data_IF_623470037697
#
_entry.id   IF_623470037697
#
_cell.length_a   1.000
_cell.length_b   1.000
_cell.length_c   1.000
_cell.angle_alpha   90.00
_cell.angle_beta   90.00
_cell.angle_gamma   90.00
#
_symmetry.space_group_name_H-M   'P 1'
#
loop_
_entity.id
_entity.type
_entity.pdbx_description
1 polymer ?
#
# COMPACT_ATOMS: atom_id res chain seq x y z
N UNK A 1 9.58 10.13 2.39
CA UNK A 1 8.38 9.07 2.38
C UNK A 1 7.38 9.43 3.14
N UNK A 2 5.57 9.25 3.04
CA UNK A 2 4.83 9.28 3.25
C UNK A 2 5.08 8.44 4.83
N UNK A 3 4.51 9.09 5.46
CA UNK A 3 3.66 7.87 6.65
C UNK A 3 2.17 7.59 6.34
N UNK A 4 1.56 6.43 6.82
CA UNK A 4 0.28 6.48 6.81
C UNK A 4 -0.64 7.97 7.33
N UNK A 5 -0.34 8.08 8.72
CA UNK A 5 -1.07 9.42 9.63
C UNK A 5 -1.13 10.53 8.16
N UNK A 6 -0.11 11.02 7.39
CA UNK A 6 -0.15 11.92 6.43
C UNK A 6 -1.39 11.45 4.87
N UNK A 7 -1.25 9.61 4.75
CA UNK A 7 -1.93 9.45 3.66
C UNK A 7 -3.79 9.42 3.95
N UNK A 8 -3.77 8.81 5.46
CA UNK A 8 -4.96 8.94 6.03
C UNK A 8 -5.45 10.45 6.44
N UNK A 9 -4.94 11.60 6.60
CA UNK A 9 -5.01 13.04 6.99
C UNK A 9 -5.75 13.34 5.47
N UNK A 10 -5.11 13.10 4.49
CA UNK A 10 -5.13 13.82 2.92
C UNK A 10 -6.38 13.08 2.62
N UNK A 11 -7.02 11.76 2.83
CA UNK A 11 -7.99 10.76 2.31
C UNK A 11 -9.03 11.95 3.34
N UNK A 12 -9.23 12.16 4.47
CA UNK A 12 -10.11 12.62 5.31
C UNK A 12 -10.44 14.19 4.64
N UNK A 13 -9.52 14.88 4.08
CA UNK A 13 -9.53 16.31 3.39
C UNK A 13 -9.91 15.89 2.06
N UNK A 14 -9.82 15.12 1.29
CA UNK A 14 -11.03 14.41 0.04
C UNK A 14 -11.88 14.34 0.18
N UNK A 15 -12.50 13.35 1.34
CA UNK A 15 -13.58 12.98 1.84
C UNK A 15 -14.11 13.25 3.25
N UNK A 16 -14.57 14.49 3.52
CA UNK A 16 -14.49 14.39 5.03
C UNK A 16 -15.54 13.93 5.98
N UNK A 17 -16.62 13.28 5.24
CA UNK A 17 -17.50 12.46 6.05
C UNK A 17 -17.53 11.06 5.52
N UNK A 18 -15.81 10.65 5.04
CA UNK A 18 -15.31 9.39 5.48
C UNK A 18 -15.19 8.33 6.83
N UNK A 19 -15.95 7.22 6.71
CA UNK A 19 -15.89 6.31 7.97
C UNK A 19 -14.66 5.85 8.58
N UNK A 20 -14.47 5.47 9.31
CA UNK A 20 -13.03 4.42 9.46
C UNK A 20 -12.86 3.75 8.90
N UNK A 21 -13.53 2.96 8.89
CA UNK A 21 -13.70 1.19 7.89
C UNK A 21 -13.18 1.93 6.09
N UNK A 22 -14.25 2.92 5.47
CA UNK A 22 -13.69 3.24 4.57
C UNK A 22 -12.14 3.75 4.49
N UNK A 23 -11.86 4.83 5.46
CA UNK A 23 -10.59 5.52 4.95
C UNK A 23 -8.78 3.92 5.44
N UNK A 24 -9.60 2.98 5.97
CA UNK A 24 -8.65 1.76 6.36
C UNK A 24 -8.42 1.11 5.02
N UNK A 25 -9.60 1.10 4.22
CA UNK A 25 -9.94 0.66 2.63
C UNK A 25 -9.02 1.23 1.99
N UNK A 26 -9.32 2.61 1.57
CA UNK A 26 -8.78 3.80 0.87
C UNK A 26 -7.16 4.09 1.24
N UNK A 27 -6.43 4.15 2.65
CA UNK A 27 -5.15 3.50 2.88
C UNK A 27 -4.50 2.15 1.97
N UNK A 28 -5.34 1.30 2.35
CA UNK A 28 -4.98 0.20 1.85
C UNK A 28 -4.83 -0.21 0.63
N UNK A 29 -5.87 0.14 -0.64
CA UNK A 29 -5.97 0.64 -1.97
C UNK A 29 -5.16 1.50 -2.27
N UNK A 30 -4.91 2.49 -2.07
CA UNK A 30 -3.81 3.69 -2.04
C UNK A 30 -2.26 2.93 -2.07
N UNK A 31 -2.12 2.01 -0.83
CA UNK A 31 -0.96 1.71 -0.55
C UNK A 31 -0.77 0.50 -1.59
N UNK A 32 -1.11 -0.44 -2.27
CA UNK A 32 -1.50 -1.65 -3.30
C UNK A 32 -1.44 -1.05 -5.02
N UNK A 33 -2.06 0.50 -5.21
CA UNK A 33 -2.02 0.72 -6.03
C UNK A 33 -0.82 1.26 -6.51
N UNK A 34 -0.17 2.01 -5.58
CA UNK A 34 1.36 2.77 -5.85
C UNK A 34 2.55 1.68 -6.18
N UNK A 35 2.36 0.71 -5.07
CA UNK A 35 2.97 -0.56 -5.04
C UNK A 35 3.07 -1.14 -6.72
N UNK A 36 1.74 -1.29 -7.87
CA UNK A 36 1.46 -1.59 -8.88
C UNK A 36 2.39 -0.93 -10.01
N UNK A 37 2.24 0.29 -9.37
CA UNK A 37 2.58 0.81 -10.40
C UNK A 37 3.86 1.49 -10.48
N UNK A 38 4.60 1.91 -8.97
CA UNK A 38 6.18 2.54 -9.02
C UNK A 38 7.07 0.92 -8.22
N UNK A 39 6.23 0.08 -8.27
CA UNK A 39 6.83 -1.07 -7.06
C UNK A 39 7.45 -0.40 -5.76
N UNK A 40 6.85 0.89 -5.20
CA UNK A 40 7.63 1.58 -4.00
C UNK A 40 6.29 1.70 -3.15
N UNK A 41 6.72 1.41 -1.99
CA UNK A 41 5.59 1.60 -0.63
C UNK A 41 5.05 3.07 -0.72
N UNK A 42 4.23 3.47 -0.62
CA UNK A 42 3.67 4.74 0.04
C UNK A 42 3.72 5.30 1.25
N UNK A 43 3.34 3.95 2.27
CA UNK A 43 4.25 4.36 3.50
C UNK A 43 4.46 2.61 4.20
N UNK A 44 5.57 2.95 5.38
CA UNK A 44 6.15 1.79 5.89
C UNK A 44 5.41 0.90 7.09
N UNK A 45 4.36 1.59 7.45
CA UNK A 45 3.70 0.99 8.39
C UNK A 45 2.83 -0.21 8.21
N UNK A 46 2.74 -1.32 8.44
CA UNK A 46 2.12 -2.60 8.59
C UNK A 46 0.84 -2.43 8.64
N UNK A 47 0.16 -3.15 7.08
CA UNK A 47 -1.15 -3.42 7.30
C UNK A 47 -1.20 -4.86 7.59
N UNK A 48 -2.65 -5.47 8.37
CA UNK A 48 -2.64 -6.08 8.96
C UNK A 48 -4.51 -6.73 8.54
N UNK A 49 -4.28 -8.29 8.42
CA UNK A 49 -5.46 -9.11 7.73
C UNK A 49 -6.48 -9.19 8.77
N UNK A 50 -6.97 -8.52 9.10
CA UNK A 50 -8.33 -8.62 9.83
C UNK A 50 -9.75 -9.39 9.34
N UNK A 51 -10.63 -9.72 10.42
CA UNK A 51 -11.73 -9.93 9.72
C UNK A 51 -12.68 -9.14 8.46
N UNK A 52 -12.43 -8.09 8.55
CA UNK A 52 -13.15 -6.84 7.63
C UNK A 52 -12.13 -6.17 6.40
N UNK A 53 -11.69 -7.38 6.37
CA UNK A 53 -10.20 -6.93 5.07
C UNK A 53 -8.73 -6.12 6.21
N UNK A 54 -7.76 -5.77 4.70
CA UNK A 54 -6.98 -5.36 5.59
C UNK A 54 -7.31 -3.51 6.68
N UNK A 55 -6.41 -3.76 7.65
CA UNK A 55 -6.32 -2.28 8.17
C UNK A 55 -5.00 -1.86 8.77
N UNK A 56 -4.19 -0.52 8.39
CA UNK A 56 -3.19 -0.02 8.71
C UNK A 56 -3.46 0.12 10.22
N UNK A 57 -2.42 -0.99 11.11
CA UNK A 57 -2.92 -1.12 12.60
C UNK A 57 -2.56 0.38 13.15
N UNK A 58 -1.29 1.24 12.70
CA UNK A 58 -1.49 2.75 13.14
C UNK A 58 -2.48 3.36 13.33
N UNK A 59 -3.27 3.37 12.41
CA UNK A 59 -4.77 4.25 12.57
C UNK A 59 -5.66 3.48 13.38
N UNK A 60 -5.49 2.41 14.02
CA UNK A 60 -6.46 2.06 14.93
C UNK A 60 -6.96 2.97 16.26
N UNK A 61 -7.75 2.39 16.47
CA UNK A 61 -8.21 3.46 17.76
C UNK A 61 -8.00 5.05 17.67
N UNK A 62 -8.03 5.48 16.84
CA UNK A 62 -7.72 7.03 16.96
C UNK A 62 -9.01 7.26 16.06
N UNK A 63 -9.20 8.30 16.62
CA UNK A 63 -10.70 9.30 16.48
C UNK A 63 -10.17 10.11 15.10
N UNK A 64 -9.16 10.40 14.69
CA UNK A 64 -8.26 11.09 13.28
C UNK A 64 -7.36 10.43 13.39
N UNK A 65 -6.54 10.80 12.03
CA UNK A 65 -5.60 10.10 11.48
C UNK A 65 -4.30 10.94 12.15
N UNK A 66 -3.98 12.07 12.45
CA UNK A 66 -3.40 13.12 12.79
C UNK A 66 -2.00 13.25 12.17
N UNK A 67 -2.03 13.36 10.92
CA UNK A 67 -1.17 13.44 10.49
C UNK A 67 -1.30 14.98 10.00
N UNK A 68 -0.12 15.19 8.65
CA UNK A 68 -0.13 16.11 7.86
C UNK A 68 -0.06 16.02 6.19
N UNK A 69 -1.22 17.13 5.77
CA UNK A 69 -0.55 15.81 4.17
C UNK A 69 0.17 16.90 3.35
N UNK A 70 0.74 18.10 4.21
CA UNK A 70 1.85 18.82 3.18
C UNK A 70 3.13 17.83 3.15
N UNK A 71 3.39 16.70 4.25
CA UNK A 71 4.59 16.07 3.99
C UNK A 71 4.23 14.77 2.99
N UNK A 72 3.61 14.49 2.29
CA UNK A 72 3.16 14.17 0.23
C UNK A 72 3.76 15.19 -0.20
N UNK A 73 4.59 14.07 -1.00
CA UNK A 73 4.96 14.74 -2.25
C UNK A 73 3.94 14.79 -3.43
N UNK A 74 4.06 15.49 -4.11
CA UNK A 74 3.39 15.38 -5.57
C UNK A 74 2.62 14.41 -5.81
N UNK A 75 3.60 13.44 -6.24
CA UNK A 75 3.64 12.06 -6.58
C UNK A 75 2.56 11.17 -6.10
N UNK A 76 2.97 11.59 -4.48
CA UNK A 76 1.58 10.82 -3.74
C UNK A 76 0.32 11.26 -3.27
N UNK A 77 0.20 12.61 -3.43
CA UNK A 77 -0.73 13.15 -3.80
C UNK A 77 -1.35 13.15 -5.20
N UNK A 78 -1.10 12.65 -6.06
CA UNK A 78 -1.95 12.37 -7.14
C UNK A 78 -2.43 10.90 -6.99
N UNK A 79 -1.42 10.09 -6.55
CA UNK A 79 -1.41 8.42 -6.26
C UNK A 79 -2.94 8.09 -5.16
N UNK A 80 -3.02 9.46 -4.37
CA UNK A 80 -4.25 9.09 -3.17
C UNK A 80 -5.20 9.42 -3.78
N UNK A 81 -5.31 10.66 -4.47
CA UNK A 81 -6.71 10.90 -5.23
C UNK A 81 -6.97 10.15 -6.30
N UNK A 82 -6.11 9.59 -7.45
CA UNK A 82 -6.69 8.77 -8.58
C UNK A 82 -7.07 7.59 -7.64
N UNK A 83 -7.24 6.88 -6.44
CA UNK A 83 -7.58 5.74 -5.58
C UNK A 83 -8.85 6.36 -5.54
N UNK A 84 -8.77 7.08 -4.08
CA UNK A 84 -9.67 8.26 -3.72
C UNK A 84 -11.24 8.40 -4.68
N UNK A 85 -10.96 8.94 -6.04
CA UNK A 85 -11.53 9.34 -7.00
C UNK A 85 -12.24 7.78 -7.54
N UNK A 86 -11.42 6.99 -7.62
CA UNK A 86 -12.02 5.52 -8.51
C UNK A 86 -12.82 5.11 -7.38
N UNK A 87 -13.03 4.93 -6.25
CA UNK A 87 -13.59 4.24 -5.09
C UNK A 87 -14.05 5.20 -4.23
N UNK A 88 -14.51 6.56 -4.55
CA UNK A 88 -15.63 7.35 -3.80
C UNK A 88 -16.93 7.11 -4.13
N UNK A 89 -17.47 6.08 -4.62
CA UNK A 89 -19.16 5.76 -4.48
C UNK A 89 -19.24 4.33 -3.71
N UNK A 90 -18.28 3.47 -3.45
CA UNK A 90 -18.26 2.56 -3.10
C UNK A 90 -18.32 2.69 -1.71
N UNK A 91 -19.27 2.04 -0.86
CA UNK A 91 -19.41 2.05 0.04
C UNK A 91 -18.33 0.93 1.45
N UNK A 92 -18.13 0.80 2.71
CA UNK A 92 -17.52 0.59 3.70
C UNK A 92 -17.36 -1.13 3.56
N UNK A 93 -18.70 -1.55 3.10
CA UNK A 93 -18.92 -2.79 2.96
C UNK A 93 -18.50 -3.41 1.50
N UNK A 94 -19.06 -3.01 0.31
CA UNK A 94 -18.20 -3.06 -0.44
C UNK A 94 -16.40 -3.24 -0.59
N UNK A 95 -15.93 -2.13 -0.20
CA UNK A 95 -15.11 -1.76 0.27
C UNK A 95 -13.96 -2.76 0.74
N UNK A 96 -14.71 -3.34 2.13
CA UNK A 96 -14.19 -4.42 2.63
C UNK A 96 -14.16 -5.80 1.79
N UNK A 97 -15.44 -6.37 1.27
CA UNK A 97 -15.17 -7.03 0.24
C UNK A 97 -14.33 -7.00 -0.88
N UNK A 98 -14.12 -6.53 -1.79
CA UNK A 98 -12.76 -5.90 -2.99
C UNK A 98 -11.62 -5.79 -2.15
N UNK A 99 -11.25 -5.64 -0.93
CA UNK A 99 -9.95 -5.37 -0.25
C UNK A 99 -9.77 -7.18 0.51
N UNK A 100 -10.51 -7.96 0.57
CA UNK A 100 -10.19 -9.30 0.36
C UNK A 100 -9.19 -10.08 -0.24
N UNK A 101 -8.76 -9.74 -1.09
CA UNK A 101 -8.04 -10.51 -2.47
C UNK A 101 -6.65 -11.75 -1.66
N UNK A 102 -5.66 -11.80 -2.58
CA UNK A 102 -4.92 -12.57 -2.48
C UNK A 102 -3.76 -12.45 -1.50
N UNK A 103 -3.56 -11.30 -1.26
CA UNK A 103 -2.45 -10.92 0.20
C UNK A 103 -3.26 -11.20 1.55
N UNK A 104 -4.50 -10.36 1.47
CA UNK A 104 -5.42 -11.15 2.79
C UNK A 104 -5.44 -12.48 3.06
N UNK A 105 -6.10 -13.19 1.68
CA UNK A 105 -5.94 -14.41 2.09
C UNK A 105 -4.89 -15.32 2.67
N UNK A 106 -3.35 -15.00 1.74
CA UNK A 106 -2.41 -15.63 2.61
C UNK A 106 -2.21 -15.26 3.81
N UNK A 107 -2.07 -14.42 4.00
CA UNK A 107 -1.47 -13.52 5.71
C UNK A 107 -2.31 -14.48 6.67
N UNK A 108 -3.91 -14.79 6.15
CA UNK A 108 -4.88 -15.51 7.20
C UNK A 108 -4.25 -16.69 7.31
N UNK A 109 -3.83 -17.59 6.09
CA UNK A 109 -3.26 -18.96 6.13
C UNK A 109 -4.59 -19.93 6.27
N UNK A 110 -5.61 -19.45 5.30
CA UNK A 110 -6.71 -20.80 5.27
C UNK A 110 -7.74 -20.53 6.71
N UNK A 111 -7.44 -19.46 7.77
CA UNK A 111 -8.29 -19.30 8.78
C UNK A 111 -9.72 -18.68 7.86
N UNK A 112 -10.63 -19.45 8.96
CA UNK A 112 -11.92 -19.00 8.54
C UNK A 112 -12.19 -17.50 8.62
N UNK A 113 -13.17 -16.92 7.26
CA UNK A 113 -12.86 -15.76 6.93
C UNK A 113 -13.75 -14.25 8.13
N UNK A 114 -14.37 -15.53 9.35
CA UNK A 114 -14.96 -14.81 10.52
C UNK A 114 -13.95 -15.03 11.82
N UNK A 115 -13.06 -15.73 11.54
CA UNK A 115 -12.10 -15.74 12.61
C UNK A 115 -11.06 -14.25 12.65
N UNK A 116 -10.68 -14.40 14.10
CA UNK A 116 -9.77 -13.15 14.21
C UNK A 116 -8.14 -13.43 13.82
N UNK A 117 -8.02 -12.75 13.06
CA UNK A 117 -6.01 -12.67 12.61
C UNK A 117 -6.00 -11.12 12.53
N UNK A 118 -4.26 -11.08 13.44
CA UNK A 118 -3.83 -9.70 13.03
C UNK A 118 -2.26 -10.08 12.57
N UNK A 119 -2.21 -11.06 11.61
CA UNK A 119 -1.16 -11.30 10.60
C UNK A 119 -1.04 -9.98 9.42
N UNK A 120 0.42 -9.94 9.45
CA UNK A 120 0.81 -8.75 8.36
C UNK A 120 0.88 -9.60 6.96
N UNK A 121 0.36 -8.24 6.29
CA UNK A 121 0.35 -8.57 4.75
C UNK A 121 1.82 -8.76 4.50
N UNK A 122 1.84 -9.35 3.29
CA UNK A 122 3.32 -9.28 2.34
C UNK A 122 2.90 -8.38 1.37
N UNK A 123 4.07 -7.27 1.52
CA UNK A 123 4.32 -6.32 0.61
C UNK A 123 4.51 -6.74 -0.84
N UNK A 124 5.19 -8.20 -1.04
CA UNK A 124 5.49 -8.90 -2.50
C UNK A 124 4.06 -9.04 -2.74
N UNK A 125 3.51 -9.99 -2.22
CA UNK A 125 2.16 -10.32 -2.37
C UNK A 125 0.85 -9.29 -2.99
N UNK A 126 1.04 -7.97 -2.16
CA UNK A 126 0.69 -7.24 -2.86
C UNK A 126 0.58 -6.43 -3.44
N UNK A 127 2.04 -6.12 -3.78
CA UNK A 127 1.86 -5.80 -5.23
C UNK A 127 1.83 -6.92 -6.16
N UNK A 128 2.27 -8.43 -6.12
CA UNK A 128 1.73 -9.19 -7.24
C UNK A 128 0.30 -8.89 -7.46
N UNK A 129 -0.53 -8.78 -6.64
CA UNK A 129 -1.85 -9.08 -6.68
C UNK A 129 -2.72 -7.49 -7.38
N UNK A 130 -2.02 -6.86 -7.12
CA UNK A 130 -2.49 -5.16 -8.01
C UNK A 130 -1.74 -5.26 -8.87
N UNK A 131 -0.52 -6.27 -9.38
CA UNK A 131 -0.03 -5.92 -10.70
C UNK A 131 -0.99 -7.26 -11.51
N UNK A 132 -1.03 -7.81 -10.59
CA UNK A 132 -2.56 -8.85 -11.47
C UNK A 132 -3.67 -7.84 -12.29
N UNK A 133 -4.30 -7.06 -11.19
CA UNK A 133 -5.30 -6.56 -11.43
C UNK A 133 -5.15 -5.49 -12.31
N UNK A 134 -4.12 -4.97 -12.27
CA UNK A 134 -4.00 -3.55 -13.59
C UNK A 134 -3.48 -4.31 -15.07
N UNK A 135 -2.99 -5.62 -14.90
CA UNK A 135 -3.30 -6.25 -16.06
C UNK A 135 -4.67 -6.58 -16.54
N UNK A 136 -5.90 -7.52 -15.68
CA UNK A 136 -6.57 -8.05 -15.84
C UNK A 136 -7.76 -7.77 -16.35
N UNK A 137 -7.80 -6.20 -15.67
CA UNK A 137 -9.02 -5.59 -15.44
C UNK A 137 -9.19 -4.38 -16.67
N UNK A 138 -9.70 -3.65 -16.99
CA UNK A 138 -9.40 -2.32 -17.45
C UNK A 138 -10.09 -1.16 -16.79
N UNK A 139 -11.16 -1.52 -15.59
CA UNK A 139 -11.29 -0.68 -14.45
C UNK A 139 -10.89 -0.82 -13.27
N UNK A 140 -9.80 0.02 -13.71
CA UNK A 140 -9.13 -0.06 -12.10
C UNK A 140 -8.52 2.39 -12.25
N UNK A 141 -8.18 2.27 -10.82
CA UNK A 141 -7.68 3.30 -11.10
C UNK A 141 -6.59 4.13 -11.98
N UNK A 142 -6.36 5.43 -12.47
CA UNK A 142 -5.89 6.06 -13.42
C UNK A 142 -4.40 6.27 -12.88
N UNK A 143 -3.44 5.49 -13.70
CA UNK A 143 -2.08 5.83 -12.99
C UNK A 143 -1.63 7.37 -13.06
N UNK A 144 -1.61 8.05 -12.17
CA UNK A 144 -1.09 9.67 -12.83
C UNK A 144 0.09 9.49 -13.20
N UNK A 145 0.34 10.81 -14.31
CA UNK A 145 1.27 11.27 -14.88
C UNK A 145 2.77 11.20 -14.47
N UNK A 146 3.71 10.79 -14.27
CA UNK A 146 5.01 10.77 -13.72
C UNK A 146 5.30 10.07 -12.53
N UNK A 147 4.05 8.81 -12.60
CA UNK A 147 4.29 7.90 -11.81
C UNK A 147 4.67 6.26 -11.92
N UNK A 148 4.73 6.41 -13.14
CA UNK A 148 5.18 5.05 -13.80
C UNK A 148 6.77 5.02 -13.80
N UNK A 149 7.35 4.19 -13.24
CA UNK A 149 9.10 3.52 -13.34
C UNK A 149 9.39 3.90 -14.90
N UNK A 150 9.96 4.74 -15.41
CA UNK A 150 10.70 4.89 -16.81
C UNK A 150 10.66 3.52 -17.45
N UNK A 151 10.37 3.55 -18.61
CA UNK A 151 10.93 2.03 -19.24
C UNK A 151 11.86 1.76 -19.40
N UNK A 152 12.72 2.17 -19.06
CA UNK A 152 14.76 2.52 -19.57
C UNK A 152 15.00 1.97 -18.38
N UNK A 153 14.49 1.69 -16.81
CA UNK A 153 14.92 0.84 -15.93
C UNK A 153 14.37 -0.92 -16.23
N UNK A 154 15.57 -0.96 -17.30
CA UNK A 154 15.57 -2.57 -17.37
C UNK A 154 16.06 -3.27 -15.88
N UNK A 155 15.94 -4.82 -16.72
CA UNK A 155 15.58 -5.76 -15.59
C UNK A 155 17.36 -5.52 -14.98
N UNK A 156 18.19 -5.59 -16.15
CA UNK A 156 19.69 -5.47 -15.59
C UNK A 156 19.82 -4.20 -14.75
N UNK A 157 19.37 -2.60 -15.17
CA UNK A 157 19.97 -1.87 -14.28
C UNK A 157 19.15 -1.73 -13.11
N UNK A 158 17.90 -2.63 -12.19
CA UNK A 158 17.57 -2.96 -11.43
C UNK A 158 18.02 -4.09 -10.60
N UNK A 159 18.59 -4.65 -10.99
CA UNK A 159 19.84 -5.90 -10.54
C UNK A 159 21.36 -5.65 -10.81
N UNK A 160 21.57 -4.43 -11.85
CA UNK A 160 23.05 -3.70 -11.46
C UNK A 160 22.74 -3.14 -9.89
N UNK A 161 21.90 -1.98 -9.50
CA UNK A 161 21.52 -1.59 -8.18
C UNK A 161 21.04 -2.30 -7.10
N UNK A 162 20.54 -3.26 -7.40
CA UNK A 162 20.36 -4.68 -6.52
C UNK A 162 21.80 -5.14 -5.89
N UNK A 163 22.73 -5.50 -6.66
CA UNK A 163 24.21 -5.87 -6.67
C UNK A 163 25.13 -5.11 -5.97
N UNK A 164 25.20 -3.73 -6.62
CA UNK A 164 25.58 -2.96 -5.56
C UNK A 164 25.08 -2.32 -4.11
N UNK A 165 24.18 -2.86 -4.05
CA UNK A 165 23.67 -2.42 -2.64
C UNK A 165 24.22 -4.15 -2.07
N UNK A 166 24.03 -4.83 -2.17
CA UNK A 166 24.54 -6.38 -1.76
C UNK A 166 25.74 -6.39 -1.33
N UNK A 167 26.79 -5.50 -2.35
CA UNK A 167 28.37 -5.48 -2.56
C UNK A 167 28.63 -4.48 -0.97
N UNK A 168 27.85 -3.28 -0.89
CA UNK A 168 27.97 -2.26 -0.13
C UNK A 168 27.75 -2.73 1.54
N UNK A 169 26.98 -3.72 1.22
CA UNK A 169 26.15 -4.30 2.90
C UNK A 169 26.98 -5.42 3.02
N UNK A 170 27.36 -6.45 1.86
CA UNK A 170 28.36 -7.72 2.31
C UNK A 170 29.38 -7.19 2.85
N UNK A 171 30.50 -6.10 2.97
CA UNK A 171 30.96 -5.54 3.51
C UNK A 171 31.02 -5.00 4.71
N UNK A 172 29.87 -4.71 5.16
CA UNK A 172 29.65 -4.22 6.36
C UNK A 172 29.44 -5.01 7.16
N UNK A 173 28.26 -6.30 6.90
CA UNK A 173 27.90 -7.30 7.69
C UNK A 173 29.68 -8.46 8.07
N UNK A 174 30.14 -8.66 6.67
CA UNK A 174 31.62 -9.00 6.91
C UNK A 174 32.33 -8.38 8.03
N UNK A 175 32.67 -7.24 8.36
CA UNK A 175 32.65 -6.13 9.42
C UNK A 175 32.53 -6.28 10.60
N UNK A 176 30.98 -6.73 10.41
CA UNK A 176 30.47 -6.86 11.80
C UNK A 176 30.52 -8.76 12.37
N UNK A 177 30.59 -9.43 11.49
CA UNK A 177 30.71 -10.73 11.98
C UNK A 177 32.02 -10.94 12.56
N UNK A 178 33.22 -10.10 12.74
CA UNK A 178 34.82 -10.16 13.22
C UNK A 178 34.56 -9.51 14.48
N UNK A 179 33.42 -9.12 15.21
CA UNK A 179 33.84 -8.74 16.31
C UNK A 179 32.98 -9.74 17.78
#
# INVERSE_FOLDING_TARGET
>A
MANVYDVGQYITELVPTVDTMKLYKLCYFSQGWKLAWTGCLLFQEPLQAWVNGPIPIALRDRNKPGGDATNLTDTELHTVESVVDFYRDKDSIELSQLSRGKAWKEARRNLPDNAHSQEVLSVTTMREEFTDLLHSTPNVPSCPPGTLIPENYSLETALAAIAEIEKTWGGTLALLATR
#
